data_IF_260573752300
#
_entry.id   IF_260573752300
#
_cell.length_a   1.000
_cell.length_b   1.000
_cell.length_c   1.000
_cell.angle_alpha   90.00
_cell.angle_beta   90.00
_cell.angle_gamma   90.00
#
_symmetry.space_group_name_H-M   'P 1'
#
loop_
_entity.id
_entity.type
_entity.pdbx_description
1 polymer ?
#
# COMPACT_ATOMS: atom_id res chain seq x y z
N UNK A 1 2.30 13.17 -17.51
CA UNK A 1 1.73 12.96 -17.13
C UNK A 1 1.18 12.48 -17.10
N UNK A 2 1.52 12.70 -17.01
CA UNK A 2 1.00 12.18 -16.35
C UNK A 2 0.82 11.69 -16.57
N UNK A 3 1.21 11.77 -16.39
CA UNK A 3 0.73 10.91 -16.61
C UNK A 3 0.76 10.09 -16.34
N UNK A 4 1.80 11.13 -15.42
CA UNK A 4 1.73 9.50 -14.69
C UNK A 4 0.90 9.25 -13.83
N UNK A 5 1.07 10.34 -13.08
CA UNK A 5 -0.49 9.79 -12.03
C UNK A 5 -1.74 9.46 -12.96
N UNK A 6 -1.75 10.19 -13.94
CA UNK A 6 -3.04 9.74 -14.86
C UNK A 6 -2.89 7.94 -15.13
N UNK A 7 -1.47 7.66 -15.24
CA UNK A 7 -1.61 6.38 -16.06
C UNK A 7 -1.55 5.41 -14.91
N UNK A 8 -1.24 5.86 -13.20
CA UNK A 8 -1.04 4.94 -11.87
C UNK A 8 -2.80 5.00 -11.91
N UNK A 9 -3.95 5.96 -11.79
CA UNK A 9 -5.37 6.04 -11.85
C UNK A 9 -5.55 4.88 -12.44
N UNK A 10 -5.07 4.59 -13.51
CA UNK A 10 -5.77 3.95 -14.62
C UNK A 10 -5.30 2.62 -14.04
N UNK A 11 -4.07 2.07 -13.79
CA UNK A 11 -4.31 1.17 -12.90
C UNK A 11 -4.89 0.49 -11.54
N UNK A 12 -5.60 1.57 -11.49
CA UNK A 12 -6.06 1.44 -9.76
C UNK A 12 -7.51 1.41 -10.55
N UNK A 13 -8.53 -0.21 -10.36
CA UNK A 13 -9.55 0.12 -10.66
C UNK A 13 -10.72 0.29 -9.14
N UNK A 14 -9.95 1.52 -8.57
CA UNK A 14 -10.55 2.12 -7.58
C UNK A 14 -9.86 2.88 -7.04
N UNK A 15 -9.92 4.14 -6.14
CA UNK A 15 -9.60 5.39 -5.23
C UNK A 15 -9.84 5.38 -4.16
N UNK A 16 -8.83 6.04 -3.15
CA UNK A 16 -8.78 5.97 -1.41
C UNK A 16 -10.46 6.21 -1.02
N UNK A 17 -11.45 7.17 -2.30
CA UNK A 17 -12.22 7.18 -1.38
C UNK A 17 -13.72 6.26 -2.12
N UNK A 18 -12.85 5.25 -2.46
CA UNK A 18 -14.22 4.18 -3.06
C UNK A 18 -14.85 3.53 -1.69
N UNK A 19 -16.36 3.54 -2.02
CA UNK A 19 -17.67 3.20 -1.41
C UNK A 19 -18.26 2.57 -1.85
N UNK A 20 -17.56 1.35 -2.68
CA UNK A 20 -19.04 0.47 -3.83
C UNK A 20 -19.39 -0.52 -2.86
N UNK A 21 -18.20 -1.03 -1.85
CA UNK A 21 -18.56 -2.49 -0.93
C UNK A 21 -19.41 -1.80 0.25
N UNK A 22 -20.26 -1.88 1.16
CA UNK A 22 -21.36 -1.24 1.65
C UNK A 22 -20.72 -1.58 3.26
N UNK A 23 -20.45 -3.31 2.93
CA UNK A 23 -19.56 -3.68 4.60
C UNK A 23 -18.55 -3.20 4.77
N UNK A 24 -17.69 -3.46 3.32
CA UNK A 24 -15.84 -2.91 3.61
C UNK A 24 -16.17 -1.37 4.11
N UNK A 25 -17.04 -0.61 3.50
CA UNK A 25 -16.44 0.63 3.73
C UNK A 25 -17.60 1.39 5.35
N UNK A 26 -18.46 0.76 5.39
CA UNK A 26 -19.08 0.48 6.83
C UNK A 26 -17.34 0.20 7.95
N UNK A 27 -16.94 -0.91 7.70
CA UNK A 27 -15.79 -1.46 8.55
C UNK A 27 -14.85 -0.37 8.61
N UNK A 28 -14.26 0.01 7.77
CA UNK A 28 -13.70 1.42 7.50
C UNK A 28 -14.06 2.69 8.09
N UNK A 29 -15.08 3.25 8.40
CA UNK A 29 -15.77 4.04 9.09
C UNK A 29 -15.48 3.79 10.55
N UNK A 30 -16.03 2.53 10.87
CA UNK A 30 -16.24 2.23 12.10
C UNK A 30 -14.10 2.19 12.84
N UNK A 31 -13.62 2.15 12.46
CA UNK A 31 -11.66 1.37 12.15
C UNK A 31 -11.57 3.41 12.67
N UNK A 32 -11.80 4.37 11.28
CA UNK A 32 -11.58 5.39 11.29
C UNK A 32 -11.48 6.24 12.56
N UNK A 33 -12.99 5.70 13.10
CA UNK A 33 -14.06 6.44 14.18
C UNK A 33 -13.08 5.81 15.45
N UNK A 34 -12.29 4.80 15.53
CA UNK A 34 -11.81 4.02 16.90
C UNK A 34 -10.19 4.93 16.88
N UNK A 35 -9.80 4.76 15.60
CA UNK A 35 -8.57 5.21 15.29
C UNK A 35 -8.32 6.43 14.38
N UNK A 36 -8.66 7.64 15.10
CA UNK A 36 -9.18 8.29 14.53
C UNK A 36 -7.46 9.27 13.25
N UNK A 37 -6.33 8.66 13.67
CA UNK A 37 -4.91 8.80 12.78
C UNK A 37 -4.97 7.74 12.02
N UNK A 38 -5.61 6.70 11.35
CA UNK A 38 -5.45 5.89 10.85
C UNK A 38 -6.01 6.30 9.70
N UNK A 39 -5.17 5.72 8.59
CA UNK A 39 -5.47 5.75 7.42
C UNK A 39 -6.69 5.54 6.55
N UNK A 40 -7.31 4.44 7.26
CA UNK A 40 -8.50 3.43 6.87
C UNK A 40 -9.46 3.52 5.45
N UNK A 41 -8.50 4.15 4.95
CA UNK A 41 -9.36 3.92 3.26
C UNK A 41 -8.93 2.86 2.15
N UNK A 42 -9.48 2.30 1.14
CA UNK A 42 -9.10 1.94 0.28
C UNK A 42 -7.07 2.11 0.19
N UNK A 43 -6.22 0.60 -0.05
CA UNK A 43 -5.04 0.70 -0.41
C UNK A 43 -4.66 0.61 -1.34
N UNK A 44 -3.98 1.47 -2.29
CA UNK A 44 -3.07 1.73 -3.44
C UNK A 44 -2.10 0.72 -3.68
N UNK A 45 -2.24 0.11 -4.63
CA UNK A 45 -1.00 -0.46 -4.94
C UNK A 45 0.42 0.19 -4.91
N UNK A 46 1.27 -0.13 -4.70
CA UNK A 46 2.99 0.58 -4.36
C UNK A 46 3.95 0.11 -5.00
N UNK A 47 4.78 0.85 -5.72
CA UNK A 47 5.53 0.48 -6.19
C UNK A 47 5.76 0.60 -8.08
N UNK A 48 6.72 0.42 -8.58
CA UNK A 48 6.32 0.51 -10.36
C UNK A 48 6.09 0.04 -11.12
N UNK A 49 5.14 1.18 -11.69
CA UNK A 49 4.26 1.09 -12.95
C UNK A 49 4.33 -0.11 -13.68
N UNK A 50 5.59 -0.78 -14.24
CA UNK A 50 6.13 -1.41 -14.72
C UNK A 50 6.81 -2.58 -14.01
N UNK A 51 6.40 -3.15 -13.17
CA UNK A 51 7.05 -4.05 -12.73
C UNK A 51 7.61 -5.27 -13.56
N UNK A 52 8.44 -5.92 -13.03
CA UNK A 52 9.19 -7.09 -13.47
C UNK A 52 8.44 -8.16 -12.26
N UNK A 53 8.24 -7.81 -11.78
CA UNK A 53 7.71 -8.46 -10.13
C UNK A 53 6.71 -7.86 -9.34
N UNK A 54 5.77 -8.42 -9.25
CA UNK A 54 4.25 -8.35 -8.55
C UNK A 54 3.93 -9.10 -7.39
N UNK A 55 3.77 -8.72 -6.61
CA UNK A 55 3.71 -9.33 -5.26
C UNK A 55 2.10 -9.09 -4.84
N UNK A 56 1.09 -9.82 -4.58
CA UNK A 56 -0.10 -10.01 -4.20
C UNK A 56 -0.29 -10.46 -3.02
N UNK A 57 -0.97 -9.31 -1.89
CA UNK A 57 -1.13 -9.98 -0.74
C UNK A 57 -2.78 -9.93 -0.55
N UNK A 58 -3.16 -10.79 0.66
CA UNK A 58 -4.55 -10.58 0.40
C UNK A 58 -5.75 -10.09 1.23
N UNK A 59 -5.24 -8.79 1.69
CA UNK A 59 -5.81 -8.15 2.27
C UNK A 59 -5.01 -7.13 3.31
N UNK A 60 -5.20 -5.49 3.01
CA UNK A 60 -4.50 -4.71 4.16
C UNK A 60 -4.95 -5.16 5.53
N UNK A 61 -3.99 -5.37 6.28
CA UNK A 61 -3.43 -5.45 7.97
C UNK A 61 -4.65 -4.56 8.30
N UNK A 62 -4.93 -4.51 9.57
CA UNK A 62 -5.23 -3.34 10.03
C UNK A 62 -4.94 -2.51 10.62
N UNK A 63 -3.49 -3.06 11.31
CA UNK A 63 -2.39 -1.90 12.62
C UNK A 63 -1.69 -2.22 11.29
N UNK A 64 -1.75 -2.51 10.24
CA UNK A 64 -0.49 -2.17 9.20
C UNK A 64 -0.95 -1.43 7.71
N UNK A 65 -1.21 -2.08 7.02
CA UNK A 65 -1.37 -1.27 5.66
C UNK A 65 -2.43 -0.20 5.66
N UNK A 66 -3.82 -0.71 6.79
CA UNK A 66 -5.13 0.03 7.18
C UNK A 66 -4.66 1.03 7.49
N UNK A 67 -3.68 1.17 8.42
CA UNK A 67 -3.40 2.33 9.29
C UNK A 67 -2.51 3.05 8.64
N UNK A 68 -1.13 2.49 7.87
CA UNK A 68 -0.32 3.28 6.98
C UNK A 68 -0.86 3.93 6.05
N UNK A 69 -1.74 2.99 5.30
CA UNK A 69 -1.77 3.72 3.69
C UNK A 69 -1.22 2.53 2.90
N UNK A 70 0.01 2.03 3.42
CA UNK A 70 1.09 1.27 2.63
C UNK A 70 1.22 0.24 2.27
N UNK A 71 0.95 -1.41 1.27
CA UNK A 71 1.08 -2.55 1.50
C UNK A 71 1.97 -3.02 2.71
N UNK A 72 2.23 -3.70 3.09
CA UNK A 72 2.73 -4.38 4.26
C UNK A 72 3.46 -3.42 4.99
N UNK A 73 3.34 -2.38 5.55
CA UNK A 73 3.73 -1.36 6.10
C UNK A 73 3.05 -1.22 7.32
N UNK A 74 3.37 -1.00 8.56
CA UNK A 74 3.12 -0.54 10.10
C UNK A 74 2.68 -1.87 10.72
N UNK A 75 3.16 -2.92 10.03
CA UNK A 75 2.80 -4.39 10.99
C UNK A 75 4.41 -5.21 11.21
N UNK A 76 4.13 -6.71 11.59
CA UNK A 76 4.85 -7.31 11.34
C UNK A 76 5.29 -7.82 10.31
N UNK A 77 4.27 -7.84 9.53
CA UNK A 77 4.08 -8.78 8.21
C UNK A 77 5.01 -8.03 7.09
N UNK A 78 5.41 -6.51 7.01
CA UNK A 78 6.57 -6.37 5.98
C UNK A 78 7.66 -6.38 6.11
N UNK A 79 8.22 -7.02 7.42
CA UNK A 79 9.54 -6.38 8.28
C UNK A 79 10.40 -7.36 7.21
N UNK A 80 10.05 -8.69 6.69
CA UNK A 80 11.30 -9.87 6.61
C UNK A 80 10.57 -9.35 4.99
N UNK A 81 9.44 -8.93 4.18
CA UNK A 81 9.23 -8.56 3.30
C UNK A 81 10.18 -7.41 2.24
N UNK A 82 10.23 -6.33 2.90
CA UNK A 82 11.20 -5.38 2.72
C UNK A 82 12.49 -5.48 3.06
N UNK A 83 12.95 -6.12 4.11
CA UNK A 83 14.31 -6.54 3.80
C UNK A 83 15.02 -7.82 2.68
N UNK A 84 14.05 -7.96 2.64
CA UNK A 84 14.22 -9.01 1.40
C UNK A 84 14.69 -8.88 -0.31
N UNK A 85 13.06 -8.21 -0.35
CA UNK A 85 13.39 -6.81 -1.66
C UNK A 85 14.49 -5.87 -1.41
N UNK A 86 14.96 -5.05 -0.64
CA UNK A 86 15.81 -4.36 -0.49
C UNK A 86 17.11 -5.57 -0.77
N UNK A 87 17.39 -6.75 -0.05
CA UNK A 87 18.72 -7.40 -0.46
C UNK A 87 18.51 -7.57 -1.55
N UNK A 88 17.62 -8.07 -2.40
CA UNK A 88 17.72 -8.44 -3.93
C UNK A 88 17.46 -6.66 -5.18
N UNK A 89 17.54 -6.15 -4.02
CA UNK A 89 17.70 -4.64 -5.32
C UNK A 89 16.46 -4.53 -5.56
N UNK A 90 15.17 -4.98 -5.31
CA UNK A 90 14.19 -4.01 -5.46
C UNK A 90 13.33 -3.14 -4.49
N UNK A 91 13.79 -2.84 -3.77
CA UNK A 91 13.74 -1.34 -2.74
C UNK A 91 15.19 -0.88 -2.21
N UNK A 92 14.96 0.42 -2.22
CA UNK A 92 16.06 1.55 -1.91
C UNK A 92 16.05 1.43 -0.93
N UNK A 93 15.60 0.90 0.48
CA UNK A 93 15.76 0.78 1.24
C UNK A 93 15.24 -0.75 2.07
N UNK A 94 15.89 -1.40 3.58
CA UNK A 94 14.86 -2.30 3.70
C UNK A 94 13.91 -2.12 4.79
N UNK A 95 13.45 -1.04 5.32
CA UNK A 95 12.20 -1.21 5.64
C UNK A 95 11.42 0.13 5.54
N UNK A 96 10.18 -0.64 5.53
CA UNK A 96 9.22 0.44 5.17
C UNK A 96 8.24 0.86 6.24
N UNK A 97 8.53 2.62 6.80
CA UNK A 97 8.33 3.08 8.24
C UNK A 97 6.96 3.46 7.86
N UNK A 98 6.57 4.57 6.63
CA UNK A 98 5.62 5.35 6.58
C UNK A 98 5.34 5.49 4.80
N UNK A 99 4.27 6.13 4.70
CA UNK A 99 4.10 7.19 3.01
C UNK A 99 4.87 7.84 2.73
N UNK A 100 5.32 8.35 3.78
CA UNK A 100 6.32 9.70 3.55
C UNK A 100 8.13 9.20 3.49
N UNK A 101 8.55 7.99 3.88
CA UNK A 101 9.93 7.48 4.07
C UNK A 101 10.98 7.63 3.41
N UNK A 102 10.32 8.01 2.33
CA UNK A 102 11.82 7.97 0.91
C UNK A 102 11.74 6.99 0.51
N UNK A 103 11.36 5.29 0.69
CA UNK A 103 10.90 4.00 -0.04
C UNK A 103 10.55 4.71 -1.31
N UNK A 104 11.10 3.18 -2.28
CA UNK A 104 10.82 2.91 -3.50
C UNK A 104 11.42 1.79 -3.83
N UNK A 105 10.21 1.22 -4.58
CA UNK A 105 10.41 -0.02 -4.92
C UNK A 105 11.02 0.02 -6.86
N UNK A 106 11.65 -0.87 -7.31
CA UNK A 106 12.58 -0.78 -7.88
C UNK A 106 12.26 -2.33 -8.93
N UNK A 107 11.43 -2.08 -10.12
CA UNK A 107 11.22 -3.14 -10.79
C UNK A 107 10.13 -4.28 -10.25
N UNK A 108 9.43 -3.57 -8.81
CA UNK A 108 8.60 -4.54 -7.97
C UNK A 108 7.56 -3.69 -7.74
N UNK A 109 5.87 -4.38 -7.82
CA UNK A 109 4.57 -3.85 -7.36
C UNK A 109 4.28 -4.94 -6.83
N UNK A 110 3.31 -3.67 -5.34
CA UNK A 110 2.89 -4.71 -4.06
C UNK A 110 1.47 -3.90 -4.16
N UNK A 111 0.61 -5.32 -4.35
CA UNK A 111 -0.88 -5.33 -4.16
C UNK A 111 -1.88 -5.76 -3.25
#
# INVERSE_FOLDING_TARGET
>A
MTNDSLTQHGNNLHTFDCKQCPRLSGFLQDVKTKYTDYYACPVSAFGDIHPKLLIVGLAPGMHGANRTGRPFTGDYAGILLYQTLHQFGFSTRPESVATDDGLQLLGCRIS
#
